data_IF_735251100064
#
_entry.id   IF_735251100064
#
_cell.length_a   1.000
_cell.length_b   1.000
_cell.length_c   1.000
_cell.angle_alpha   90.00
_cell.angle_beta   90.00
_cell.angle_gamma   90.00
#
_symmetry.space_group_name_H-M   'P 1'
#
loop_
_entity.id
_entity.type
_entity.pdbx_description
1 polymer ?
#
# COMPACT_ATOMS: atom_id res chain seq x y z
N UNK A 1 -1.92 -7.85 -1.31
CA UNK A 1 -2.14 -9.09 -0.82
C UNK A 1 -3.64 -9.22 -1.53
N UNK A 2 -4.47 -8.75 -0.89
CA UNK A 2 -6.03 -8.63 -0.92
C UNK A 2 -6.06 -9.05 -2.53
N UNK A 3 -5.55 -8.56 -3.15
CA UNK A 3 -5.88 -8.20 -4.40
C UNK A 3 -5.81 -10.20 -5.60
N UNK A 4 -4.28 -10.41 -4.79
CA UNK A 4 -4.37 -12.09 -5.31
C UNK A 4 -5.16 -12.68 -4.72
N UNK A 5 -5.01 -12.94 -3.01
CA UNK A 5 -5.79 -13.56 -2.54
C UNK A 5 -7.27 -13.77 -3.39
N UNK A 6 -8.14 -12.67 -3.69
CA UNK A 6 -9.52 -12.43 -4.15
C UNK A 6 -9.46 -13.43 -5.42
N UNK A 7 -8.44 -13.24 -5.94
CA UNK A 7 -8.06 -13.69 -7.56
C UNK A 7 -8.15 -15.21 -7.93
N UNK A 8 -7.35 -15.88 -6.58
CA UNK A 8 -6.71 -17.24 -6.29
C UNK A 8 -7.80 -18.12 -5.48
N UNK A 9 -8.29 -17.45 -4.37
CA UNK A 9 -8.97 -17.74 -3.83
C UNK A 9 -10.51 -17.49 -3.70
N UNK A 10 -11.20 -17.54 -4.37
CA UNK A 10 -12.85 -16.88 -4.75
C UNK A 10 -13.63 -17.79 -4.80
N UNK A 11 -13.43 -19.11 -3.73
CA UNK A 11 -14.05 -20.51 -3.84
C UNK A 11 -13.95 -21.44 -2.52
N UNK A 12 -15.54 -21.44 -1.63
CA UNK A 12 -15.69 -22.57 -0.44
C UNK A 12 -15.34 -23.52 -0.29
N UNK A 13 -13.69 -23.74 -1.05
CA UNK A 13 -13.06 -25.27 -1.15
C UNK A 13 -12.00 -25.56 -0.23
N UNK A 14 -12.02 -25.75 0.64
CA UNK A 14 -10.48 -25.92 1.51
C UNK A 14 -9.08 -25.85 1.06
N UNK A 15 -9.44 -26.93 -0.20
CA UNK A 15 -8.29 -27.64 -1.01
C UNK A 15 -8.17 -26.17 -2.04
N UNK A 16 -8.88 -26.10 -2.65
CA UNK A 16 -8.91 -24.93 -3.22
C UNK A 16 -8.11 -23.32 -2.63
N UNK A 17 -8.38 -23.19 -1.88
CA UNK A 17 -7.66 -22.15 -0.78
C UNK A 17 -6.76 -22.01 -0.16
N UNK A 18 -6.23 -23.35 -0.04
CA UNK A 18 -5.03 -23.82 0.49
C UNK A 18 -4.10 -23.99 -1.00
N UNK A 19 -4.35 -24.48 -1.76
CA UNK A 19 -3.46 -24.37 -3.00
C UNK A 19 -3.20 -22.68 -3.53
N UNK A 20 -5.06 -21.84 -3.41
CA UNK A 20 -4.89 -20.39 -3.73
C UNK A 20 -3.96 -19.63 -2.79
N UNK A 21 -3.38 -19.72 -1.48
CA UNK A 21 -2.75 -19.39 -0.74
C UNK A 21 -1.50 -19.61 -1.28
N UNK A 22 -0.98 -20.81 -1.09
CA UNK A 22 0.69 -21.11 -2.22
C UNK A 22 0.58 -20.60 -3.28
N UNK A 23 0.07 -20.09 -4.19
CA UNK A 23 0.28 -19.35 -5.74
C UNK A 23 0.36 -18.34 -5.06
N UNK A 24 -0.45 -17.34 -3.76
CA UNK A 24 -0.10 -16.14 -3.90
C UNK A 24 0.69 -15.89 -3.79
N UNK A 25 1.94 -16.39 -2.00
CA UNK A 25 2.90 -16.59 -1.95
C UNK A 25 3.88 -16.91 -2.56
N UNK A 26 3.82 -18.00 -3.62
CA UNK A 26 4.87 -18.11 -4.82
C UNK A 26 4.84 -17.15 -5.69
N UNK A 27 3.48 -16.35 -6.26
CA UNK A 27 3.69 -15.67 -7.42
C UNK A 27 4.69 -13.89 -6.18
N UNK A 28 4.07 -13.76 -5.00
CA UNK A 28 4.61 -12.90 -4.21
C UNK A 28 6.54 -12.98 -4.23
N UNK A 29 6.70 -14.40 -3.81
CA UNK A 29 8.13 -14.64 -3.16
C UNK A 29 8.71 -14.37 -4.81
N UNK A 30 8.24 -14.91 -5.48
CA UNK A 30 9.01 -14.92 -7.08
C UNK A 30 9.00 -13.81 -8.25
N UNK A 31 8.25 -12.69 -7.73
CA UNK A 31 7.77 -11.29 -8.21
C UNK A 31 8.34 -10.59 -7.65
N UNK A 32 8.16 -10.52 -6.13
CA UNK A 32 8.57 -8.91 -5.90
C UNK A 32 9.82 -8.57 -5.84
N UNK A 33 10.46 -7.32 -6.07
CA UNK A 33 11.35 -7.09 -6.01
C UNK A 33 11.36 -6.45 -4.47
N UNK A 34 13.39 -7.13 -3.96
CA UNK A 34 13.51 -6.56 -2.89
C UNK A 34 14.44 -5.33 -3.48
N UNK A 35 14.43 -4.02 -2.54
CA UNK A 35 15.76 -3.44 -3.34
C UNK A 35 17.09 -3.83 -2.81
N UNK A 36 18.22 -4.58 -2.39
CA UNK A 36 18.95 -5.26 -2.54
C UNK A 36 19.09 -6.28 -3.49
N UNK A 37 18.44 -6.83 -4.15
CA UNK A 37 18.65 -7.87 -5.51
C UNK A 37 18.23 -6.97 -6.17
N UNK A 38 18.15 -5.73 -6.57
CA UNK A 38 18.00 -4.94 -8.26
C UNK A 38 18.16 -5.03 -8.78
N UNK A 39 19.79 -5.00 -8.83
CA UNK A 39 20.36 -5.74 -9.82
C UNK A 39 20.76 -6.79 -10.20
N UNK A 40 20.54 -7.73 -9.33
CA UNK A 40 20.08 -9.81 -9.89
C UNK A 40 18.79 -9.55 -10.72
N UNK A 41 17.85 -8.60 -10.52
CA UNK A 41 16.44 -8.43 -10.96
C UNK A 41 16.89 -7.70 -12.20
N UNK A 42 17.72 -6.92 -12.51
CA UNK A 42 17.36 -6.17 -13.91
C UNK A 42 18.63 -6.87 -14.43
N UNK A 43 19.56 -7.60 -14.24
CA UNK A 43 19.96 -8.89 -14.94
C UNK A 43 19.44 -10.12 -16.10
N UNK A 44 18.34 -10.20 -14.45
CA UNK A 44 17.11 -11.13 -15.06
C UNK A 44 16.65 -10.27 -16.32
N UNK A 45 15.93 -9.89 -15.84
CA UNK A 45 14.95 -9.35 -16.86
C UNK A 45 15.83 -9.24 -18.43
N UNK A 46 17.14 -8.73 -18.29
CA UNK A 46 17.75 -8.22 -18.95
C UNK A 46 18.22 -9.70 -20.37
N UNK A 47 18.58 -10.84 -19.56
CA UNK A 47 19.14 -12.08 -19.84
C UNK A 47 17.93 -12.88 -20.43
N UNK A 48 16.54 -12.45 -20.07
CA UNK A 48 14.98 -13.21 -20.17
C UNK A 48 14.28 -12.63 -21.70
N UNK A 49 14.69 -10.87 -21.65
CA UNK A 49 14.25 -10.20 -22.25
C UNK A 49 13.01 -9.38 -21.77
N UNK A 50 12.15 -10.56 -21.05
CA UNK A 50 10.60 -10.49 -20.59
C UNK A 50 10.91 -10.83 -19.21
N UNK A 51 11.22 -10.16 -18.27
CA UNK A 51 10.04 -10.63 -16.59
C UNK A 51 8.45 -10.07 -15.76
N UNK A 52 8.22 -10.60 -15.22
CA UNK A 52 7.23 -10.10 -14.47
C UNK A 52 7.70 -9.57 -12.52
N UNK A 53 7.41 -8.55 -12.38
CA UNK A 53 7.93 -8.29 -11.44
C UNK A 53 7.18 -7.60 -10.64
N UNK A 54 6.72 -7.07 -9.31
CA UNK A 54 5.91 -6.41 -8.11
C UNK A 54 6.98 -5.37 -7.37
N UNK A 55 6.64 -4.11 -7.78
CA UNK A 55 7.00 -2.63 -7.56
C UNK A 55 5.75 -2.22 -7.06
N UNK A 56 6.10 -1.12 -6.70
CA UNK A 56 5.60 0.47 -6.25
C UNK A 56 6.05 1.27 -7.04
N UNK A 57 5.12 1.82 -7.83
CA UNK A 57 5.22 2.49 -9.65
C UNK A 57 4.85 4.03 -8.86
N UNK A 58 5.29 4.88 -9.47
CA UNK A 58 5.20 6.21 -9.65
C UNK A 58 5.12 6.47 -10.84
N UNK A 59 3.72 7.24 -10.77
CA UNK A 59 3.62 7.84 -12.47
C UNK A 59 3.65 9.79 -12.70
N UNK A 60 4.51 10.20 -13.11
CA UNK A 60 4.38 11.50 -13.42
C UNK A 60 4.31 12.17 -15.19
N UNK A 61 3.44 13.51 -15.04
CA UNK A 61 3.91 13.94 -16.47
C UNK A 61 4.93 14.79 -17.27
N UNK A 62 6.27 14.05 -17.94
CA UNK A 62 7.41 15.20 -17.97
C UNK A 62 6.99 15.86 -19.07
N UNK A 63 6.88 17.73 -18.48
CA UNK A 63 6.36 18.56 -19.18
C UNK A 63 7.12 19.02 -20.05
N UNK A 64 8.69 18.59 -19.96
CA UNK A 64 9.37 18.77 -21.47
C UNK A 64 9.36 18.39 -22.63
N UNK A 65 9.20 16.83 -22.57
CA UNK A 65 9.60 16.06 -23.50
C UNK A 65 8.30 15.55 -23.73
N UNK A 66 6.79 15.83 -23.40
CA UNK A 66 5.61 15.47 -23.20
C UNK A 66 4.92 14.04 -23.55
N UNK A 67 5.25 13.63 -22.03
CA UNK A 67 5.03 11.81 -21.77
C UNK A 67 4.74 11.82 -20.68
N UNK A 68 4.57 10.52 -20.70
CA UNK A 68 4.43 10.02 -19.25
C UNK A 68 5.52 8.93 -18.67
N UNK A 69 6.02 9.54 -17.67
CA UNK A 69 7.42 8.51 -16.87
C UNK A 69 7.21 8.27 -15.84
N UNK A 70 7.66 7.31 -15.47
CA UNK A 70 7.64 6.31 -14.44
C UNK A 70 8.96 6.11 -13.80
N UNK A 71 8.74 6.07 -12.14
CA UNK A 71 10.03 5.26 -11.55
C UNK A 71 9.65 4.41 -10.58
N UNK A 72 10.14 3.48 -9.72
CA UNK A 72 10.19 2.26 -9.30
C UNK A 72 10.81 2.20 -8.15
N UNK A 73 10.03 1.79 -6.89
CA UNK A 73 10.42 2.32 -5.57
C UNK A 73 11.59 1.36 -5.30
N UNK A 74 12.01 -0.24 -5.89
CA UNK A 74 13.05 -1.51 -5.48
C UNK A 74 13.46 -1.67 -6.46
N UNK A 75 13.00 -1.75 -7.92
CA UNK A 75 14.43 -1.93 -8.85
C UNK A 75 14.79 -0.47 -9.15
N UNK A 76 14.79 0.38 -8.71
CA UNK A 76 15.36 1.68 -8.72
C UNK A 76 15.57 2.34 -10.13
N UNK A 77 14.63 1.82 -10.81
CA UNK A 77 15.03 2.12 -12.39
C UNK A 77 14.07 3.75 -12.35
N UNK A 78 14.32 4.27 -13.20
CA UNK A 78 13.61 6.15 -13.18
C UNK A 78 13.42 6.42 -14.73
N UNK A 79 12.75 7.50 -15.33
CA UNK A 79 12.39 7.64 -16.08
C UNK A 79 12.22 6.36 -17.47
N UNK A 80 11.01 5.60 -17.03
CA UNK A 80 10.73 4.74 -17.26
C UNK A 80 9.30 5.14 -18.71
N UNK A 81 9.05 5.21 -19.88
CA UNK A 81 8.01 6.16 -20.17
C UNK A 81 6.57 4.81 -20.28
N UNK A 82 5.95 5.47 -19.99
CA UNK A 82 4.44 4.77 -19.62
C UNK A 82 3.62 5.35 -21.07
N UNK A 83 2.60 4.54 -21.43
CA UNK A 83 1.39 4.89 -22.42
C UNK A 83 0.17 5.42 -21.86
N UNK A 84 0.02 6.77 -22.66
CA UNK A 84 -0.89 7.30 -22.52
C UNK A 84 -2.32 6.61 -22.39
N UNK A 85 -2.46 5.27 -23.17
CA UNK A 85 -3.52 4.47 -22.64
C UNK A 85 -3.29 3.80 -21.22
N UNK A 86 -2.31 3.69 -21.02
CA UNK A 86 -2.49 2.93 -19.56
C UNK A 86 -2.64 3.73 -18.63
N UNK A 87 -2.53 5.04 -18.87
CA UNK A 87 -2.65 6.13 -18.05
C UNK A 87 -3.90 6.75 -17.47
N UNK A 88 -4.58 6.82 -18.73
CA UNK A 88 -5.78 6.90 -18.87
C UNK A 88 -6.94 6.05 -18.36
N UNK A 89 -6.33 4.33 -18.65
CA UNK A 89 -6.83 3.62 -18.37
C UNK A 89 -7.00 3.62 -16.26
N UNK A 90 -5.82 4.02 -16.28
CA UNK A 90 -5.66 4.04 -14.53
C UNK A 90 -4.84 5.07 -13.94
N UNK A 91 -6.35 5.91 -14.04
CA UNK A 91 -6.06 7.10 -13.20
C UNK A 91 -5.25 7.93 -12.04
N UNK A 92 -5.36 6.53 -11.32
CA UNK A 92 -5.19 6.49 -9.82
C UNK A 92 -3.47 6.21 -9.83
N UNK A 93 -2.63 6.24 -11.20
CA UNK A 93 -1.08 6.19 -11.16
C UNK A 93 -0.66 7.26 -10.82
N UNK A 94 -1.13 8.57 -11.19
CA UNK A 94 -0.74 9.83 -10.80
C UNK A 94 -0.99 10.73 -9.78
N UNK A 95 -2.04 10.16 -8.64
CA UNK A 95 -1.77 10.23 -7.09
C UNK A 95 -1.01 10.51 -6.51
N UNK A 96 0.44 10.61 -7.04
CA UNK A 96 1.70 11.28 -6.12
C UNK A 96 2.03 10.09 -5.05
N UNK A 97 1.29 9.43 -4.38
CA UNK A 97 1.95 8.05 -3.46
C UNK A 97 2.70 7.42 -3.80
N UNK A 98 2.59 6.77 -5.27
CA UNK A 98 2.68 5.46 -5.79
C UNK A 98 1.74 4.80 -5.74
N UNK A 99 1.37 3.79 -6.80
CA UNK A 99 0.66 2.62 -6.60
C UNK A 99 1.30 1.55 -6.66
N UNK A 100 1.68 0.28 -5.86
CA UNK A 100 1.50 -1.32 -6.13
C UNK A 100 1.25 -1.89 -7.33
N UNK A 101 1.97 -2.12 -8.37
CA UNK A 101 1.90 -2.83 -9.66
C UNK A 101 2.21 -3.83 -9.69
N UNK A 102 1.42 -5.36 -10.53
CA UNK A 102 2.27 -6.03 -11.32
C UNK A 102 2.30 -5.35 -12.36
N UNK A 103 3.74 -5.93 -12.99
CA UNK A 103 4.19 -5.42 -14.44
C UNK A 103 4.90 -6.78 -14.76
N UNK A 104 5.16 -6.64 -16.44
CA UNK A 104 6.34 -7.24 -17.31
C UNK A 104 6.85 -6.00 -17.53
N UNK A 105 8.11 -6.49 -17.45
CA UNK A 105 9.32 -5.60 -17.45
C UNK A 105 10.15 -6.20 -18.84
N UNK A 106 10.77 -5.31 -19.72
CA UNK A 106 11.80 -5.84 -20.70
C UNK A 106 13.03 -4.61 -21.05
N UNK A 107 13.97 -5.24 -21.47
CA UNK A 107 14.94 -4.74 -21.78
C UNK A 107 15.29 -4.86 -23.28
N UNK A 108 14.47 -3.51 -23.98
CA UNK A 108 15.02 -3.55 -25.42
C UNK A 108 16.67 -2.39 -25.56
N UNK A 109 17.37 -3.22 -26.27
CA UNK A 109 18.71 -2.95 -26.74
C UNK A 109 18.48 -1.87 -28.07
N UNK A 110 17.39 -2.03 -28.82
CA UNK A 110 17.26 -1.05 -30.30
C UNK A 110 17.83 0.12 -29.57
N UNK A 111 18.52 0.77 -31.16
CA UNK A 111 19.09 1.65 -30.79
C UNK A 111 17.98 2.90 -31.09
N UNK A 112 18.17 3.82 -30.60
CA UNK A 112 16.89 5.26 -30.75
C UNK A 112 15.88 4.58 -29.53
N UNK A 113 16.07 4.26 -28.81
CA UNK A 113 14.66 3.97 -28.13
C UNK A 113 15.40 4.79 -26.70
N UNK A 114 13.94 5.46 -26.04
CA UNK A 114 14.05 6.82 -25.12
C UNK A 114 14.56 6.23 -23.57
N UNK A 115 13.93 4.38 -23.31
CA UNK A 115 15.04 4.56 -22.18
C UNK A 115 15.03 2.58 -22.86
N UNK A 116 16.24 1.92 -22.40
CA UNK A 116 16.20 0.52 -22.47
C UNK A 116 15.22 -0.31 -21.35
N UNK A 117 14.81 0.53 -20.68
CA UNK A 117 13.17 -0.39 -20.11
C UNK A 117 12.00 -0.01 -20.34
N UNK A 118 11.47 -1.27 -20.94
CA UNK A 118 10.29 -1.06 -21.10
C UNK A 118 8.59 -1.83 -20.69
N UNK A 119 7.77 -1.24 -20.22
CA UNK A 119 6.75 -1.41 -19.37
C UNK A 119 5.96 -2.25 -20.54
N UNK A 120 5.91 -4.05 -20.78
CA UNK A 120 5.09 -4.29 -21.94
C UNK A 120 3.66 -4.15 -20.84
N UNK A 121 3.27 -4.54 -19.22
CA UNK A 121 1.83 -4.62 -19.72
C UNK A 121 2.42 -4.29 -17.81
N UNK A 122 1.03 -3.46 -17.20
CA UNK A 122 0.93 -3.13 -15.86
C UNK A 122 -0.40 -3.04 -15.53
N UNK A 123 -0.85 -3.67 -13.80
CA UNK A 123 -1.70 -3.42 -13.53
C UNK A 123 -1.60 -3.40 -12.29
N UNK A 124 -2.40 -2.04 -11.66
CA UNK A 124 -2.29 -2.04 -10.19
C UNK A 124 -3.17 -2.89 -9.16
N UNK A 125 -2.44 -3.34 -7.79
CA UNK A 125 -2.40 -4.04 -7.16
C UNK A 125 -3.51 -3.35 -6.08
N UNK A 126 -3.30 -2.42 -5.46
CA UNK A 126 -4.01 -1.25 -4.93
C UNK A 126 -5.13 -0.40 -5.08
N UNK A 127 -5.63 -0.72 -6.09
CA UNK A 127 -6.76 0.41 -6.75
C UNK A 127 -8.03 -0.80 -6.80
N UNK A 128 -8.66 -1.30 -5.42
CA UNK A 128 -9.64 -1.26 -5.63
C UNK A 128 -10.85 -0.17 -5.07
N UNK A 129 -11.94 0.03 -6.53
CA UNK A 129 -12.54 0.98 -6.04
C UNK A 129 -13.41 0.58 -4.96
N UNK A 130 -13.67 1.26 -3.96
CA UNK A 130 -14.13 0.79 -2.35
C UNK A 130 -15.74 0.70 -3.14
N UNK A 131 -16.28 0.17 -3.20
CA UNK A 131 -17.77 -0.31 -3.33
C UNK A 131 -18.40 0.04 -2.09
N UNK A 132 -18.90 0.83 -1.98
CA UNK A 132 -19.02 1.11 -0.45
C UNK A 132 -21.20 0.24 -0.36
N UNK A 133 -21.76 0.31 -1.43
CA UNK A 133 -23.07 -0.19 -1.32
C UNK A 133 -22.77 -2.30 -1.61
N UNK A 134 -21.91 -2.79 -2.11
CA UNK A 134 -21.50 -3.55 -1.74
C UNK A 134 -20.81 -4.30 -0.43
N UNK A 135 -20.09 -3.44 -0.12
CA UNK A 135 -19.64 -4.06 1.21
C UNK A 135 -20.48 -3.54 2.62
N UNK A 136 -21.51 -2.52 2.18
CA UNK A 136 -22.55 -2.65 3.28
C UNK A 136 -23.11 -3.98 2.65
N UNK A 137 -23.90 -4.07 2.07
CA UNK A 137 -25.12 -5.43 1.31
C UNK A 137 -23.89 -6.40 1.91
N UNK A 138 -22.92 -6.20 1.35
CA UNK A 138 -21.95 -7.92 2.25
C UNK A 138 -22.06 -7.78 3.64
N UNK A 139 -21.73 -6.67 4.58
CA UNK A 139 -22.03 -6.93 6.10
C UNK A 139 -23.25 -7.23 6.78
N UNK A 140 -24.22 -7.27 6.15
CA UNK A 140 -25.45 -8.23 6.13
C UNK A 140 -25.60 -9.18 6.58
N UNK A 141 -24.46 -10.34 6.11
CA UNK A 141 -24.38 -11.36 5.69
C UNK A 141 -23.39 -11.87 7.23
N UNK A 142 -22.95 -11.12 7.85
CA UNK A 142 -22.20 -11.31 9.41
C UNK A 142 -23.12 -10.85 10.58
N UNK A 143 -22.98 -11.67 11.35
CA UNK A 143 -22.97 -11.38 12.65
C UNK A 143 -22.55 -10.75 13.55
N UNK A 144 -22.89 -9.90 14.65
CA UNK A 144 -22.38 -8.75 15.34
C UNK A 144 -20.74 -9.29 16.04
N UNK A 145 -20.93 -10.39 16.25
CA UNK A 145 -19.67 -11.13 16.90
C UNK A 145 -18.80 -11.72 15.87
N UNK A 146 -19.29 -12.05 14.57
CA UNK A 146 -18.37 -12.18 13.51
C UNK A 146 -17.91 -11.07 12.76
N UNK A 147 -18.65 -10.34 12.86
CA UNK A 147 -17.92 -8.98 12.46
C UNK A 147 -17.37 -8.20 12.92
N UNK A 148 -17.34 -8.26 14.44
CA UNK A 148 -16.46 -7.56 15.53
C UNK A 148 -14.87 -8.39 14.93
N UNK A 149 -14.73 -9.55 15.41
CA UNK A 149 -13.41 -10.59 15.16
C UNK A 149 -13.14 -10.65 13.29
N UNK A 150 -13.89 -10.04 12.87
CA UNK A 150 -13.05 -9.74 11.24
C UNK A 150 -12.46 -8.33 11.43
N UNK A 151 -12.86 -7.40 12.05
CA UNK A 151 -12.49 -5.74 12.27
C UNK A 151 -11.35 -6.20 13.19
N UNK A 152 -11.28 -7.13 14.15
CA UNK A 152 -9.83 -7.16 14.88
C UNK A 152 -8.78 -8.04 14.14
N UNK A 153 -9.05 -8.93 13.60
CA UNK A 153 -7.67 -9.44 12.43
C UNK A 153 -7.48 -8.50 11.30
N UNK A 154 -8.30 -7.22 10.94
CA UNK A 154 -8.12 -6.59 10.02
C UNK A 154 -7.14 -5.34 10.34
N UNK A 155 -7.05 -5.20 12.32
CA UNK A 155 -6.24 -4.40 12.23
C UNK A 155 -5.17 -5.08 12.93
N UNK A 156 -4.49 -6.37 12.93
CA UNK A 156 -3.41 -7.12 13.24
C UNK A 156 -3.40 -7.77 14.50
N UNK A 157 -4.42 -8.02 15.04
CA UNK A 157 -5.03 -8.48 16.64
C UNK A 157 -5.73 -10.07 15.91
N UNK A 158 -5.08 -10.84 17.09
CA UNK A 158 -6.21 -12.22 17.16
C UNK A 158 -7.00 -11.98 18.17
N UNK A 159 -8.38 -12.07 17.75
CA UNK A 159 -9.44 -12.12 18.16
C UNK A 159 -9.97 -12.78 19.35
N UNK A 160 -9.49 -14.57 19.87
CA UNK A 160 -8.75 -15.21 20.37
C UNK A 160 -8.42 -14.92 21.87
N UNK A 161 -7.60 -13.79 21.63
CA UNK A 161 -6.74 -13.78 22.76
C UNK A 161 -7.73 -12.48 23.85
N UNK A 162 -8.93 -12.46 23.42
CA UNK A 162 -9.66 -11.15 23.53
C UNK A 162 -11.04 -11.92 24.01
N UNK A 163 -11.53 -11.15 25.45
CA UNK A 163 -12.79 -11.35 25.34
C UNK A 163 -13.54 -10.06 24.90
N UNK A 164 -15.33 -9.99 25.00
CA UNK A 164 -15.80 -9.31 24.03
C UNK A 164 -15.26 -7.69 24.37
N UNK A 165 -15.32 -7.18 25.64
CA UNK A 165 -14.87 -5.94 26.27
C UNK A 165 -13.68 -6.00 25.52
N UNK A 166 -12.81 -6.48 25.83
CA UNK A 166 -11.38 -6.11 25.12
C UNK A 166 -11.36 -5.83 23.85
N UNK A 167 -12.38 -6.53 23.10
CA UNK A 167 -12.17 -6.56 21.49
C UNK A 167 -12.87 -4.59 21.19
N UNK A 168 -14.12 -4.70 21.70
CA UNK A 168 -14.57 -3.35 21.97
C UNK A 168 -13.45 -2.29 22.20
N UNK A 169 -12.96 -2.38 23.28
CA UNK A 169 -11.54 -1.45 23.44
C UNK A 169 -10.85 -0.91 22.39
N UNK A 170 -10.26 -2.42 21.96
CA UNK A 170 -9.48 -1.76 20.72
C UNK A 170 -9.95 -1.43 19.67
N UNK A 171 -11.12 -1.79 19.30
CA UNK A 171 -11.91 -0.83 18.19
C UNK A 171 -11.97 0.17 18.35
N UNK A 172 -12.25 0.66 19.42
CA UNK A 172 -12.70 2.20 19.93
C UNK A 172 -10.87 3.06 19.60
N UNK A 173 -10.44 2.58 20.07
CA UNK A 173 -9.23 2.98 19.79
C UNK A 173 -9.15 4.00 18.58
N UNK A 174 -9.68 2.97 17.28
CA UNK A 174 -9.82 3.87 16.26
C UNK A 174 -10.56 4.56 15.88
N UNK A 175 -11.64 5.07 16.84
CA UNK A 175 -12.87 6.31 16.66
C UNK A 175 -11.99 7.58 16.14
N UNK A 176 -10.65 7.89 16.33
CA UNK A 176 -9.89 9.40 15.99
C UNK A 176 -9.68 9.21 14.54
N UNK A 177 -10.38 7.52 13.60
CA UNK A 177 -9.80 7.33 12.00
C UNK A 177 -10.76 7.40 11.56
N UNK A 178 -12.24 7.72 12.24
CA UNK A 178 -13.46 8.07 11.90
C UNK A 178 -14.15 9.09 11.80
N UNK A 179 -13.87 9.56 13.23
CA UNK A 179 -14.82 10.68 13.68
C UNK A 179 -13.78 11.86 13.63
N UNK A 180 -14.03 13.65 13.23
CA UNK A 180 -13.95 14.15 12.90
C UNK A 180 -13.32 15.18 14.04
N UNK A 181 -12.39 15.18 14.38
CA UNK A 181 -11.79 16.33 15.46
C UNK A 181 -12.63 15.60 17.22
N UNK A 182 -11.81 13.93 16.77
CA UNK A 182 -12.34 13.74 18.17
C UNK A 182 -10.95 13.60 19.21
N UNK A 183 -10.66 13.71 20.34
CA UNK A 183 -9.54 13.97 21.12
C UNK A 183 -9.81 12.19 22.18
N UNK A 184 -8.33 11.98 21.93
CA UNK A 184 -8.47 10.53 22.65
C UNK A 184 -7.63 9.91 23.25
N UNK A 185 -7.40 9.49 24.61
CA UNK A 185 -6.11 9.25 25.27
C UNK A 185 -6.15 8.27 26.39
N UNK A 186 -5.34 7.35 25.37
CA UNK A 186 -4.86 5.59 25.78
C UNK A 186 -4.05 5.70 27.08
N UNK A 187 -4.06 5.17 28.27
CA UNK A 187 -3.39 4.60 29.11
C UNK A 187 -3.23 3.65 29.13
N UNK A 188 -1.88 3.15 29.29
CA UNK A 188 -1.56 1.38 28.99
C UNK A 188 -0.34 1.17 29.31
N UNK A 189 0.10 0.18 29.65
CA UNK A 189 1.72 -0.28 30.24
C UNK A 189 2.68 -0.11 28.87
N UNK A 190 3.68 -0.41 29.40
CA UNK A 190 4.52 -0.47 28.21
C UNK A 190 4.34 -1.84 27.38
N UNK A 191 4.94 -1.80 25.84
CA UNK A 191 4.64 -2.58 25.09
C UNK A 191 3.08 -3.04 24.73
N UNK A 192 2.15 -2.63 24.70
CA UNK A 192 1.04 -2.84 24.98
C UNK A 192 0.52 -2.73 23.18
N UNK A 193 1.45 -1.88 22.35
CA UNK A 193 1.00 -1.78 21.15
C UNK A 193 -0.03 -0.20 20.91
N UNK A 194 0.37 0.84 21.54
CA UNK A 194 -0.58 1.89 21.75
C UNK A 194 0.09 2.59 20.11
N UNK A 195 1.23 2.72 20.09
CA UNK A 195 1.89 3.10 18.74
C UNK A 195 1.30 2.55 17.48
N UNK A 196 0.83 1.34 17.93
CA UNK A 196 1.03 0.26 16.39
C UNK A 196 -0.27 1.06 15.27
N UNK A 197 -1.52 1.36 16.05
CA UNK A 197 -2.24 1.82 14.74
C UNK A 197 -2.37 2.97 14.13
N UNK A 198 -1.52 3.87 15.02
CA UNK A 198 -1.28 5.12 14.43
C UNK A 198 -0.10 5.15 13.70
N UNK A 199 0.67 4.16 13.72
CA UNK A 199 1.91 4.12 12.31
C UNK A 199 1.53 3.39 11.55
N UNK A 200 1.26 2.30 11.48
CA UNK A 200 0.85 1.20 10.35
C UNK A 200 -0.68 1.75 9.58
N UNK A 201 -1.73 1.93 10.15
CA UNK A 201 -3.08 2.03 9.40
C UNK A 201 -3.68 2.84 9.03
N UNK A 202 -2.48 4.26 8.66
CA UNK A 202 -2.82 5.39 7.57
C UNK A 202 -1.32 6.27 7.14
N UNK A 203 -0.79 6.46 6.17
CA UNK A 203 0.02 7.26 5.50
C UNK A 203 -0.21 8.89 6.12
N UNK A 204 -1.42 9.22 6.15
CA UNK A 204 -1.69 10.46 7.02
C UNK A 204 -1.68 10.37 8.24
N UNK A 205 -1.21 9.74 9.21
CA UNK A 205 -1.27 9.28 10.58
C UNK A 205 0.35 9.97 11.36
N UNK A 206 0.38 11.37 11.70
CA UNK A 206 1.99 11.18 12.27
C UNK A 206 2.05 11.09 13.60
N UNK A 207 2.94 10.39 13.77
CA UNK A 207 3.18 9.32 15.04
C UNK A 207 4.45 10.66 15.46
N UNK A 208 4.34 10.92 16.67
CA UNK A 208 5.65 12.20 17.60
C UNK A 208 5.75 11.47 18.88
N UNK A 209 6.76 11.41 18.84
CA UNK A 209 7.73 10.72 20.28
C UNK A 209 7.56 12.12 21.01
N UNK A 210 6.76 12.05 22.34
CA UNK A 210 6.89 13.53 23.03
C UNK A 210 8.46 13.65 23.41
N UNK A 211 9.30 13.04 23.31
CA UNK A 211 10.84 13.07 23.57
C UNK A 211 11.45 14.06 22.20
N UNK A 212 11.37 14.08 21.36
CA UNK A 212 12.18 14.70 20.14
C UNK A 212 11.19 16.04 19.84
N UNK A 213 9.95 16.61 20.60
CA UNK A 213 8.79 17.34 20.01
C UNK A 213 9.08 18.80 21.24
N UNK A 214 9.86 19.95 20.97
CA UNK A 214 9.27 21.02 21.89
C UNK A 214 8.45 21.57 21.41
N UNK A 215 7.15 22.24 22.44
CA UNK A 215 5.78 22.92 21.48
C UNK A 215 6.07 23.98 20.83
N UNK A 216 7.38 24.52 20.14
CA UNK A 216 7.43 25.44 18.96
C UNK A 216 7.02 24.65 17.98
N UNK A 217 7.90 23.43 18.15
CA UNK A 217 7.78 22.50 16.83
C UNK A 217 6.05 22.28 15.90
N UNK A 218 5.30 22.01 17.07
CA UNK A 218 3.97 21.57 16.64
C UNK A 218 3.16 23.04 15.75
N UNK A 219 3.85 23.77 16.18
CA UNK A 219 3.24 25.17 15.01
C UNK A 219 3.73 25.81 13.71
N UNK A 220 5.30 25.80 14.33
CA UNK A 220 6.26 26.68 13.15
C UNK A 220 7.37 25.13 12.97
N UNK A 221 7.60 24.65 11.81
CA UNK A 221 9.01 23.87 11.10
C UNK A 221 9.86 24.85 10.94
N UNK A 222 11.02 23.82 11.57
CA UNK A 222 12.48 24.45 11.95
C UNK A 222 12.88 24.09 10.58
N UNK A 223 12.60 24.01 9.21
CA UNK A 223 13.43 23.47 8.08
C UNK A 223 12.34 24.58 6.92
N UNK A 224 13.13 25.64 6.77
CA UNK A 224 12.64 26.70 5.81
C UNK A 224 11.89 28.08 6.70
N UNK A 225 11.90 29.10 5.99
CA UNK A 225 11.02 30.14 6.54
C UNK A 225 9.40 29.69 6.26
N UNK A 226 9.00 30.23 6.90
CA UNK A 226 7.15 29.98 6.81
C UNK A 226 6.75 28.66 6.79
N UNK A 227 6.79 27.88 7.06
CA UNK A 227 6.04 26.20 6.60
C UNK A 227 5.51 26.29 8.37
N UNK A 228 4.04 26.34 8.04
CA UNK A 228 3.23 25.94 9.05
C UNK A 228 3.86 24.17 9.95
N UNK A 229 3.84 24.65 10.93
CA UNK A 229 3.73 23.23 12.09
C UNK A 229 2.56 22.08 12.19
N UNK A 230 2.93 21.18 12.66
CA UNK A 230 2.16 20.15 12.52
C UNK A 230 0.83 19.98 12.82
N UNK A 231 0.25 21.50 13.78
CA UNK A 231 -1.26 21.48 13.76
C UNK A 231 -1.54 23.20 13.76
N UNK A 232 -0.45 23.78 12.46
CA UNK A 232 -0.70 25.27 12.38
C UNK A 232 -1.78 25.23 11.38
N UNK A 233 -2.59 26.45 11.18
CA UNK A 233 -3.82 26.57 10.23
C UNK A 233 -3.05 27.70 9.43
#
# INVERSE_FOLDING_TARGET
>A
MEFLLGQYCAINDEQVINSGIEKVKDVIKNNFVHWAESEMVKSLIREKGSFKIIDKVFVNLNEKDDFYETSFANLGVEHVPISDEIVKRHGKLLSGGGVWCILNMTYDSAEGVRSYWVIESLKPIHVSEVDVEEYAETRKQFKTEEWIDLLMHSIGLNPENFNRRGKLIQLWCLITRVENNYNFVELGPKGTGKSHIFSELSPHGVLVSGVDVTSARLFVSNSGRGKIGLVGF
#
